data_IF_571081134794
#
_entry.id   IF_571081134794
#
_cell.length_a   1.000
_cell.length_b   1.000
_cell.length_c   1.000
_cell.angle_alpha   90.00
_cell.angle_beta   90.00
_cell.angle_gamma   90.00
#
_symmetry.space_group_name_H-M   'P 1'
#
loop_
_entity.id
_entity.type
_entity.pdbx_description
1 polymer ?
#
# COMPACT_ATOMS: atom_id res chain seq x y z
N UNK A 1 9.56 -8.62 15.44
CA UNK A 1 8.20 -8.58 13.97
C UNK A 1 6.94 -8.66 15.44
N UNK A 2 6.12 -7.72 15.18
CA UNK A 2 4.16 -7.93 15.67
C UNK A 2 3.64 -8.76 15.35
N UNK A 3 3.50 -9.75 17.00
CA UNK A 3 2.25 -11.05 16.13
C UNK A 3 1.30 -10.52 15.49
N UNK A 4 0.73 -9.58 15.68
CA UNK A 4 -0.72 -9.24 14.84
C UNK A 4 -0.67 -9.05 12.92
N UNK A 5 0.76 -8.40 13.13
CA UNK A 5 0.76 -8.43 11.21
C UNK A 5 1.40 -9.28 11.00
N UNK A 6 1.53 -10.65 11.83
CA UNK A 6 2.70 -11.78 10.62
C UNK A 6 1.23 -12.80 10.64
N UNK A 7 0.48 -12.91 11.53
CA UNK A 7 -0.90 -13.25 11.15
C UNK A 7 -1.85 -12.83 10.58
N UNK A 8 -1.43 -11.44 9.90
CA UNK A 8 -2.54 -11.62 8.98
C UNK A 8 -2.20 -12.15 7.28
N UNK A 9 -1.15 -12.56 7.35
CA UNK A 9 -1.07 -13.60 6.31
C UNK A 9 -0.54 -12.59 4.49
N UNK A 10 0.08 -11.54 5.09
CA UNK A 10 0.32 -10.31 3.61
C UNK A 10 1.49 -11.09 2.61
N UNK A 11 2.12 -11.96 3.11
CA UNK A 11 2.95 -12.45 1.79
C UNK A 11 1.90 -13.64 0.86
N UNK A 12 1.32 -14.77 1.99
CA UNK A 12 0.25 -15.46 1.15
C UNK A 12 -0.58 -14.78 0.09
N UNK A 13 -1.13 -13.50 0.46
CA UNK A 13 -2.11 -12.50 -0.37
C UNK A 13 -1.06 -11.96 -1.75
N UNK A 14 -0.41 -11.86 -0.83
CA UNK A 14 0.59 -11.38 -2.52
C UNK A 14 1.31 -11.81 -3.58
N UNK A 15 1.76 -13.21 -2.96
CA UNK A 15 1.71 -14.46 -3.69
C UNK A 15 0.63 -14.72 -5.18
N UNK A 16 -0.82 -14.56 -3.87
CA UNK A 16 -1.81 -14.97 -4.53
C UNK A 16 -2.28 -13.95 -6.23
N UNK A 17 -1.88 -12.94 -5.45
CA UNK A 17 -2.39 -11.67 -6.62
C UNK A 17 -1.20 -11.85 -7.45
N UNK A 18 -0.01 -11.62 -7.37
CA UNK A 18 0.61 -12.15 -8.29
C UNK A 18 0.53 -12.99 -9.60
N UNK A 19 0.35 -14.07 -8.79
CA UNK A 19 -0.31 -15.33 -9.69
C UNK A 19 -1.52 -15.36 -10.65
N UNK A 20 -2.52 -14.48 -9.97
CA UNK A 20 -3.68 -14.34 -10.70
C UNK A 20 -3.36 -13.01 -11.88
N UNK A 21 -2.69 -12.13 -11.46
CA UNK A 21 -2.28 -11.35 -12.41
C UNK A 21 -1.56 -11.67 -13.73
N UNK A 22 -0.20 -12.57 -13.32
CA UNK A 22 0.50 -13.27 -14.60
C UNK A 22 -0.49 -14.17 -15.17
N UNK A 23 -1.40 -14.87 -14.53
CA UNK A 23 -2.59 -15.53 -15.28
C UNK A 23 -3.65 -15.05 -16.19
N UNK A 24 -3.45 -13.73 -16.00
CA UNK A 24 -4.97 -12.74 -16.67
C UNK A 24 -4.07 -11.56 -17.28
N UNK A 25 -2.52 -11.90 -17.62
CA UNK A 25 -1.97 -11.35 -18.27
C UNK A 25 -1.79 -9.35 -17.51
N UNK A 26 -1.73 -9.10 -16.53
CA UNK A 26 -2.43 -8.18 -16.07
C UNK A 26 -0.72 -7.97 -15.28
N UNK A 27 -0.74 -6.74 -15.43
CA UNK A 27 0.94 -5.85 -14.67
C UNK A 27 0.24 -6.09 -13.16
N UNK A 28 1.35 -6.30 -13.04
CA UNK A 28 1.36 -6.38 -11.15
C UNK A 28 2.62 -5.67 -10.58
N UNK A 29 2.38 -4.47 -10.13
CA UNK A 29 3.82 -3.67 -9.19
C UNK A 29 3.50 -2.86 -8.21
N UNK A 30 4.91 -4.05 -7.24
CA UNK A 30 4.74 -3.94 -5.97
C UNK A 30 5.72 -2.09 -5.44
N UNK A 31 5.12 -0.97 -4.39
CA UNK A 31 5.59 0.13 -4.28
C UNK A 31 6.51 -0.06 -3.35
N UNK A 32 7.21 0.61 -2.60
CA UNK A 32 8.21 0.82 -1.27
C UNK A 32 7.04 0.36 -0.23
N UNK A 33 7.11 -0.32 1.21
CA UNK A 33 6.59 0.33 2.23
C UNK A 33 6.72 1.38 2.89
N UNK A 34 7.49 2.09 3.01
CA UNK A 34 7.94 3.10 3.31
C UNK A 34 7.41 4.59 2.40
N UNK A 35 6.99 4.72 1.10
CA UNK A 35 6.56 5.58 0.51
C UNK A 35 5.31 6.48 0.96
N UNK A 36 5.76 7.56 0.68
CA UNK A 36 4.54 8.43 1.52
C UNK A 36 2.82 8.18 0.72
N UNK A 37 2.35 7.33 0.52
CA UNK A 37 1.34 7.59 -0.70
C UNK A 37 0.29 8.10 0.69
N UNK A 38 0.03 7.74 1.98
CA UNK A 38 -0.87 7.92 2.85
C UNK A 38 -0.43 9.62 2.92
N UNK A 39 0.33 10.77 2.71
CA UNK A 39 0.94 12.04 2.94
C UNK A 39 1.16 12.46 1.63
N UNK A 40 1.01 12.07 0.17
CA UNK A 40 0.75 12.71 -0.97
C UNK A 40 -0.54 12.61 -1.69
N UNK A 41 -1.00 13.99 -2.14
CA UNK A 41 -2.22 14.08 -2.74
C UNK A 41 -1.96 13.73 -4.41
N UNK A 42 -2.91 12.31 -4.33
CA UNK A 42 -3.28 11.69 -5.45
C UNK A 42 -3.63 13.01 -7.07
N UNK A 43 -4.26 13.61 -6.42
CA UNK A 43 -4.72 14.83 -7.73
C UNK A 43 -3.65 16.07 -7.82
N UNK A 44 -3.20 16.56 -6.81
CA UNK A 44 -2.23 17.33 -6.60
C UNK A 44 -0.72 17.26 -6.73
N UNK A 45 -0.16 16.18 -6.17
CA UNK A 45 1.22 15.57 -5.83
C UNK A 45 1.67 16.25 -4.80
N UNK A 46 0.96 17.08 -3.94
CA UNK A 46 1.18 17.81 -2.56
C UNK A 46 1.43 16.68 -1.61
N UNK A 47 2.89 16.77 -0.92
CA UNK A 47 3.31 16.04 0.10
C UNK A 47 3.70 16.51 1.55
N UNK A 48 2.28 16.45 2.26
CA UNK A 48 2.03 16.75 3.60
C UNK A 48 3.37 16.40 4.60
N UNK A 49 3.72 17.48 5.25
CA UNK A 49 4.76 17.08 6.30
C UNK A 49 4.14 16.13 7.58
N UNK A 50 3.02 16.54 8.07
CA UNK A 50 2.52 16.27 9.26
C UNK A 50 1.08 15.64 8.93
N UNK A 51 0.72 14.61 9.19
CA UNK A 51 -0.64 13.70 8.69
C UNK A 51 -1.62 13.94 9.96
N UNK A 52 -1.86 15.38 10.76
CA UNK A 52 -3.19 15.32 11.76
C UNK A 52 -3.84 14.34 11.82
N UNK A 53 -4.26 13.65 12.66
CA UNK A 53 -5.19 12.89 13.19
C UNK A 53 -6.84 13.30 12.99
N UNK A 54 -7.12 14.80 12.95
CA UNK A 54 -7.67 15.80 12.99
C UNK A 54 -7.97 16.03 11.22
N UNK A 55 -7.23 15.30 10.53
CA UNK A 55 -7.56 15.49 8.98
C UNK A 55 -8.58 14.05 8.14
N UNK A 56 -9.63 14.33 8.20
CA UNK A 56 -10.01 13.72 7.71
C UNK A 56 -10.61 13.59 6.13
N UNK A 57 -10.06 14.26 5.28
CA UNK A 57 -10.38 14.49 4.36
C UNK A 57 -9.15 14.94 3.56
N UNK A 58 -9.20 14.49 1.98
CA UNK A 58 -7.82 14.46 1.47
C UNK A 58 -7.87 15.39 0.05
#
# INVERSE_FOLDING_TARGET
MNRQISDQGWGMFLNMLRYKCEHRGKTFTQIDQYKPSSKTCSSCGYKMSDMSLKIRDW
#
